data_IF_233782082163
#
_entry.id   IF_233782082163
#
_cell.length_a   1.000
_cell.length_b   1.000
_cell.length_c   1.000
_cell.angle_alpha   90.00
_cell.angle_beta   90.00
_cell.angle_gamma   90.00
#
_symmetry.space_group_name_H-M   'P 1'
#
loop_
_entity.id
_entity.type
_entity.pdbx_description
1 polymer ?
#
# COMPACT_ATOMS: atom_id res chain seq x y z
N UNK A 1 -0.25 13.10 -5.58
CA UNK A 1 -0.46 11.60 -5.06
C UNK A 1 -0.43 10.68 -5.48
N UNK A 2 0.11 10.90 -7.22
CA UNK A 2 0.29 9.17 -7.64
C UNK A 2 1.70 8.64 -7.36
N UNK A 3 2.76 10.10 -7.39
CA UNK A 3 3.89 9.10 -6.84
C UNK A 3 4.11 7.85 -5.79
N UNK A 4 3.19 8.51 -4.91
CA UNK A 4 3.31 7.47 -3.20
C UNK A 4 2.71 6.32 -3.77
N UNK A 5 1.80 6.15 -4.18
CA UNK A 5 0.94 4.96 -4.76
C UNK A 5 1.96 4.60 -5.61
N UNK A 6 2.61 4.83 -6.58
CA UNK A 6 4.01 4.13 -7.13
C UNK A 6 4.93 3.85 -6.88
N UNK A 7 5.12 4.22 -6.06
CA UNK A 7 6.42 4.16 -5.10
C UNK A 7 6.13 2.70 -3.99
N UNK A 8 4.98 2.91 -3.86
CA UNK A 8 4.40 1.56 -2.78
C UNK A 8 4.11 0.60 -3.80
N UNK A 9 3.71 0.52 -4.31
CA UNK A 9 3.26 -0.90 -5.27
C UNK A 9 4.40 -1.24 -6.39
N UNK A 10 5.12 -0.27 -6.90
CA UNK A 10 6.54 -1.07 -7.17
C UNK A 10 7.06 -1.12 -6.57
N UNK A 11 7.71 -0.90 -5.38
CA UNK A 11 7.97 -2.29 -4.24
C UNK A 11 7.78 -3.27 -4.05
N UNK A 12 6.85 -3.16 -3.14
CA UNK A 12 5.91 -4.27 -2.89
C UNK A 12 5.89 -5.50 -4.44
N UNK A 13 5.95 -5.22 -5.99
CA UNK A 13 5.91 -6.11 -6.96
C UNK A 13 7.28 -6.52 -6.48
N UNK A 14 8.13 -5.32 -7.02
CA UNK A 14 9.68 -5.95 -6.47
C UNK A 14 10.37 -6.85 -6.05
N UNK A 15 9.67 -6.83 -4.77
CA UNK A 15 9.60 -7.39 -3.89
C UNK A 15 8.96 -8.68 -3.77
N UNK A 16 7.89 -9.25 -4.06
CA UNK A 16 7.16 -10.53 -3.95
C UNK A 16 7.87 -11.61 -5.37
N UNK A 17 8.10 -12.65 -4.57
CA UNK A 17 8.57 -13.64 -5.24
C UNK A 17 7.39 -14.22 -6.48
N UNK A 18 8.02 -15.19 -7.51
CA UNK A 18 7.21 -15.42 -8.67
C UNK A 18 5.93 -16.78 -7.66
N UNK A 19 4.74 -16.62 -7.91
CA UNK A 19 3.85 -16.95 -7.30
C UNK A 19 3.31 -16.58 -6.29
N UNK A 20 4.08 -15.39 -5.28
CA UNK A 20 3.34 -14.55 -4.27
C UNK A 20 2.35 -13.38 -4.63
N UNK A 21 1.70 -12.99 -3.46
CA UNK A 21 0.57 -12.18 -3.91
C UNK A 21 0.75 -11.04 -3.12
N UNK A 22 0.47 -9.82 -3.64
CA UNK A 22 0.35 -8.32 -3.35
C UNK A 22 -1.62 -8.13 -3.44
N UNK A 23 -1.63 -7.23 -2.36
CA UNK A 23 -3.01 -6.76 -2.11
C UNK A 23 -2.79 -5.53 -1.24
N UNK A 24 -3.84 -4.62 -2.31
CA UNK A 24 -4.20 -3.71 -1.70
C UNK A 24 -5.43 -3.17 -1.45
N UNK A 25 -5.49 -2.38 -0.30
CA UNK A 25 -6.95 -2.36 0.28
C UNK A 25 -6.82 -0.47 0.36
N UNK A 26 -7.73 -0.07 0.22
CA UNK A 26 -8.39 1.48 1.00
C UNK A 26 -9.69 1.62 1.80
N UNK A 27 -9.19 2.26 2.36
CA UNK A 27 -10.14 2.76 3.96
C UNK A 27 -10.60 4.31 2.97
N UNK A 28 -11.43 4.44 3.12
CA UNK A 28 -11.53 5.67 2.80
C UNK A 28 -13.04 6.05 4.24
N UNK A 29 -12.57 7.06 5.01
CA UNK A 29 -13.36 8.51 6.24
C UNK A 29 -13.54 9.55 5.66
N UNK A 30 -14.39 10.28 6.15
CA UNK A 30 -14.65 11.78 5.97
C UNK A 30 -13.47 12.56 5.42
N UNK A 31 -12.55 12.35 6.33
CA UNK A 31 -11.34 13.22 6.38
C UNK A 31 -10.09 12.52 6.42
N UNK A 32 -9.93 11.36 5.67
CA UNK A 32 -8.89 10.82 5.47
C UNK A 32 -9.38 9.39 4.63
N UNK A 33 -7.63 9.43 3.48
CA UNK A 33 -7.78 7.92 2.92
C UNK A 33 -6.70 7.26 3.48
N UNK A 34 -6.99 5.74 4.10
CA UNK A 34 -5.85 5.04 4.46
C UNK A 34 -5.25 4.04 3.03
N UNK A 35 -4.44 3.78 2.40
CA UNK A 35 -3.91 2.65 2.03
C UNK A 35 -3.08 1.80 2.71
N UNK A 36 -3.40 0.43 2.06
CA UNK A 36 -2.53 -0.26 3.03
C UNK A 36 -2.36 -1.55 1.98
N UNK A 37 -0.34 -1.51 1.46
CA UNK A 37 -0.06 -2.61 0.71
C UNK A 37 0.46 -3.65 1.21
N UNK A 38 -0.22 -4.68 1.30
CA UNK A 38 0.70 -5.98 1.85
C UNK A 38 0.79 -7.28 0.84
N UNK A 39 2.02 -7.60 0.85
CA UNK A 39 2.77 -8.81 0.26
C UNK A 39 3.02 -9.88 0.81
N UNK A 40 2.98 -10.71 0.25
CA UNK A 40 4.01 -12.26 0.78
C UNK A 40 5.27 -12.41 0.43
N UNK A 41 6.00 -11.49 1.07
CA UNK A 41 7.73 -11.07 1.31
C UNK A 41 7.80 -12.51 1.89
N UNK A 42 9.18 -13.23 1.41
CA UNK A 42 9.44 -14.92 2.34
C UNK A 42 10.61 -13.77 3.39
N UNK A 43 10.78 -12.70 3.91
CA UNK A 43 11.42 -12.19 5.03
C UNK A 43 10.87 -12.00 6.50
N UNK A 44 11.12 -13.00 7.35
CA UNK A 44 10.82 -12.75 8.71
C UNK A 44 9.02 -12.04 8.70
N UNK A 45 7.95 -12.51 9.51
CA UNK A 45 6.94 -11.89 9.44
C UNK A 45 6.85 -10.64 10.16
N UNK A 46 5.74 -9.88 9.27
CA UNK A 46 5.43 -8.77 9.95
C UNK A 46 5.17 -7.74 9.02
N UNK A 47 5.09 -7.72 7.65
CA UNK A 47 4.96 -6.37 7.05
C UNK A 47 3.71 -6.22 6.06
N UNK A 48 2.85 -5.44 6.94
CA UNK A 48 1.60 -4.64 5.65
C UNK A 48 2.60 -3.27 6.43
N UNK A 49 2.36 -2.37 5.09
CA UNK A 49 3.08 -1.21 4.87
C UNK A 49 1.71 -0.09 4.98
N UNK A 50 1.55 0.40 5.61
CA UNK A 50 0.58 1.58 5.58
C UNK A 50 0.91 2.92 5.83
N UNK A 51 -0.02 3.06 4.31
CA UNK A 51 0.58 4.58 3.93
C UNK A 51 -0.87 5.66 4.33
N UNK A 52 -0.86 6.23 5.64
CA UNK A 52 -2.34 7.38 5.80
C UNK A 52 -1.85 8.14 5.23
N UNK A 53 -2.87 8.83 4.20
CA UNK A 53 -3.27 10.16 3.21
C UNK A 53 -3.92 11.04 4.08
N UNK A 54 -3.44 11.92 4.47
CA UNK A 54 -4.48 12.86 5.04
C UNK A 54 -5.58 13.81 4.57
N UNK A 55 -5.17 13.82 2.83
CA UNK A 55 -6.05 15.09 2.32
C UNK A 55 -6.81 14.19 1.29
N UNK A 56 -8.26 14.39 1.83
CA UNK A 56 -8.99 14.68 0.46
C UNK A 56 -9.06 16.49 0.76
N UNK A 57 -8.76 17.17 -0.19
CA UNK A 57 -8.76 18.45 -0.52
C UNK A 57 -10.55 18.06 -1.49
N UNK A 58 -11.33 17.82 -1.11
CA UNK A 58 -12.99 18.21 -2.00
C UNK A 58 -12.79 19.19 -2.71
N UNK A 59 -11.68 19.95 -3.76
CA UNK A 59 -12.43 21.04 -4.41
C UNK A 59 -11.97 20.48 -6.06
#
# INVERSE_FOLDING_TARGET
MQQILLNLLSNAIKFTPAGGRVTLRLFADERMVMLQVQDTRHWHCRNAKVAAVSQISAA
#
